data_IF_813028574511
#
_entry.id   IF_813028574511
#
_cell.length_a   1.000
_cell.length_b   1.000
_cell.length_c   1.000
_cell.angle_alpha   90.00
_cell.angle_beta   90.00
_cell.angle_gamma   90.00
#
_symmetry.space_group_name_H-M   'P 1'
#
loop_
_entity.id
_entity.type
_entity.pdbx_description
1 polymer ?
#
# COMPACT_ATOMS: atom_id res chain seq x y z
N UNK A 1 22.42 68.06 -4.27
CA UNK A 1 20.79 67.78 -4.96
C UNK A 1 20.72 66.04 -5.16
N UNK A 2 20.54 65.17 -4.11
CA UNK A 2 18.65 65.52 -4.28
C UNK A 2 18.29 64.30 -5.30
N UNK A 3 17.65 63.27 -4.71
CA UNK A 3 16.19 62.39 -4.99
C UNK A 3 15.65 62.12 -6.30
N UNK A 4 15.77 60.69 -6.75
CA UNK A 4 14.68 59.96 -7.04
C UNK A 4 14.61 58.90 -6.72
N UNK A 5 13.88 58.42 -5.69
CA UNK A 5 12.66 57.76 -5.76
C UNK A 5 12.02 56.66 -7.16
N UNK A 6 11.94 55.21 -6.65
CA UNK A 6 11.60 54.22 -6.00
C UNK A 6 9.79 54.49 -7.47
N UNK A 7 10.13 52.75 -7.60
CA UNK A 7 8.61 52.60 -8.51
C UNK A 7 9.17 50.80 -9.24
N UNK A 8 9.24 50.03 -8.49
CA UNK A 8 8.27 48.55 -8.86
C UNK A 8 8.69 47.38 -7.58
N UNK A 9 7.37 47.28 -6.91
CA UNK A 9 7.29 46.27 -5.83
C UNK A 9 5.87 46.14 -6.09
N UNK A 10 5.28 45.46 -6.87
CA UNK A 10 3.98 44.91 -6.92
C UNK A 10 3.15 44.21 -7.87
N UNK A 11 4.21 42.98 -7.62
CA UNK A 11 2.88 41.78 -8.59
C UNK A 11 3.27 40.53 -7.62
N UNK A 12 3.62 40.56 -6.66
CA UNK A 12 4.05 39.25 -6.16
C UNK A 12 2.93 38.37 -4.78
N UNK A 13 1.78 39.09 -4.88
CA UNK A 13 1.01 38.56 -3.86
C UNK A 13 -0.37 38.13 -4.82
N UNK A 14 -0.47 38.08 -5.77
CA UNK A 14 -1.77 37.21 -6.60
C UNK A 14 -2.08 35.48 -6.66
N UNK A 15 -0.61 34.44 -6.36
CA UNK A 15 -0.98 33.02 -6.29
C UNK A 15 -0.93 32.57 -5.22
N UNK A 16 -0.82 32.84 -3.91
CA UNK A 16 -1.44 32.92 -2.99
C UNK A 16 -2.85 32.88 -2.40
N UNK A 17 -3.84 33.44 -2.82
CA UNK A 17 -5.14 33.27 -2.41
C UNK A 17 -5.93 31.78 -3.37
N UNK A 18 -5.10 31.48 -4.48
CA UNK A 18 -6.04 30.85 -5.35
C UNK A 18 -5.62 29.34 -4.60
N UNK A 19 -4.58 29.41 -3.70
CA UNK A 19 -4.38 28.07 -3.29
C UNK A 19 -5.21 27.66 -1.90
N UNK A 20 -5.37 29.20 -0.96
CA UNK A 20 -6.23 28.98 0.07
C UNK A 20 -8.00 28.63 -0.34
N UNK A 21 -8.14 28.97 -1.20
CA UNK A 21 -10.14 28.76 -1.93
C UNK A 21 -10.28 27.20 -2.36
N UNK A 22 -9.30 26.83 -3.03
CA UNK A 22 -9.63 25.10 -3.36
C UNK A 22 -9.49 24.34 -1.80
N UNK A 23 -8.35 24.90 -1.17
CA UNK A 23 -8.48 24.10 0.25
C UNK A 23 -9.26 24.34 1.19
N UNK A 24 -10.07 25.63 0.81
CA UNK A 24 -11.44 25.38 1.62
C UNK A 24 -12.74 25.23 1.29
N UNK A 25 -12.59 24.76 -0.44
CA UNK A 25 -13.70 24.23 -1.29
C UNK A 25 -13.40 22.27 -0.96
N UNK A 26 -12.51 22.00 -0.24
CA UNK A 26 -12.45 20.23 -0.08
C UNK A 26 -12.98 20.44 1.22
N UNK A 27 -12.13 21.14 2.31
CA UNK A 27 -12.91 21.10 3.56
C UNK A 27 -14.52 20.66 3.86
N UNK A 28 -14.72 21.93 2.43
CA UNK A 28 -16.87 21.60 2.77
C UNK A 28 -17.24 20.12 2.33
N UNK A 29 -16.47 19.51 1.22
CA UNK A 29 -16.97 18.37 0.46
C UNK A 29 -16.82 17.66 1.76
N UNK A 30 -15.85 17.55 2.35
CA UNK A 30 -15.31 16.57 3.00
C UNK A 30 -16.70 16.39 4.46
N UNK A 31 -17.26 17.43 4.87
CA UNK A 31 -18.08 17.91 6.02
C UNK A 31 -19.59 17.34 5.65
N UNK A 32 -19.59 17.54 4.17
CA UNK A 32 -20.82 17.08 3.81
C UNK A 32 -20.96 15.36 3.68
N UNK A 33 -19.39 14.96 3.44
CA UNK A 33 -19.55 13.54 3.19
C UNK A 33 -19.68 12.68 4.19
N UNK A 34 -19.14 13.09 5.94
CA UNK A 34 -18.90 12.77 6.82
C UNK A 34 -20.67 12.94 7.40
N UNK A 35 -21.39 14.25 7.28
CA UNK A 35 -22.79 13.95 7.36
C UNK A 35 -23.80 12.46 6.63
N UNK A 36 -23.43 12.60 5.81
CA UNK A 36 -24.30 11.47 4.92
C UNK A 36 -24.31 10.14 5.37
N UNK A 37 -22.79 10.10 5.56
CA UNK A 37 -22.61 8.69 6.29
C UNK A 37 -23.18 8.65 7.99
N UNK A 38 -23.28 9.78 8.62
CA UNK A 38 -24.12 9.59 9.91
C UNK A 38 -25.31 9.45 10.13
N UNK A 39 -26.18 10.26 8.67
CA UNK A 39 -27.48 9.83 8.70
C UNK A 39 -27.97 8.24 7.94
N UNK A 40 -27.16 7.68 7.00
CA UNK A 40 -27.51 6.00 6.60
C UNK A 40 -26.99 5.31 7.59
N UNK A 41 -26.55 5.17 8.38
CA UNK A 41 -26.10 4.65 9.83
C UNK A 41 -27.44 4.32 10.83
N UNK A 42 -28.43 5.00 10.92
CA UNK A 42 -29.57 5.31 12.02
C UNK A 42 -30.53 4.87 11.69
N UNK A 43 -30.83 3.66 10.54
CA UNK A 43 -32.17 3.83 10.08
C UNK A 43 -32.00 1.51 9.93
N UNK A 44 -30.88 1.22 10.32
CA UNK A 44 -30.66 -0.51 9.92
C UNK A 44 -30.65 -1.13 11.56
N UNK A 45 -31.19 -0.56 12.58
CA UNK A 45 -31.48 -1.30 13.19
C UNK A 45 -32.91 -0.87 14.91
N UNK A 46 -34.33 -1.60 13.91
CA UNK A 46 -35.09 -1.86 14.81
C UNK A 46 -36.35 -2.29 14.08
N UNK A 47 -36.43 -3.61 14.14
CA UNK A 47 -37.64 -4.43 13.37
C UNK A 47 -37.41 -5.93 14.28
N UNK A 48 -38.07 -6.33 15.41
CA UNK A 48 -38.35 -7.85 15.49
C UNK A 48 -39.85 -7.82 15.69
N UNK A 49 -40.63 -8.95 15.02
CA UNK A 49 -41.59 -8.72 15.29
C UNK A 49 -42.24 -10.27 16.58
N UNK A 50 -42.39 -10.24 17.34
CA UNK A 50 -42.59 -11.47 18.20
C UNK A 50 -44.33 -12.03 18.15
N UNK A 51 -44.28 -12.74 17.27
CA UNK A 51 -45.95 -13.73 17.13
C UNK A 51 -45.52 -15.28 18.04
N UNK A 52 -46.46 -15.87 19.02
CA UNK A 52 -46.59 -17.23 18.60
C UNK A 52 -47.78 -17.84 18.65
N UNK A 53 -47.48 -19.06 18.08
CA UNK A 53 -48.78 -20.32 18.12
C UNK A 53 -48.72 -20.96 18.31
N UNK A 54 -49.05 -21.89 19.78
CA UNK A 54 -49.10 -23.39 19.92
C UNK A 54 -50.27 -24.05 18.81
N UNK A 55 -49.83 -25.43 18.59
CA UNK A 55 -50.95 -25.98 18.66
C UNK A 55 -50.03 -27.65 18.37
N UNK A 56 -50.81 -28.39 19.70
CA UNK A 56 -50.38 -29.75 20.11
C UNK A 56 -50.86 -31.17 19.59
N UNK A 57 -50.01 -32.56 19.46
CA UNK A 57 -50.85 -33.84 19.30
C UNK A 57 -50.31 -34.76 18.49
N UNK A 58 -49.44 -35.62 18.31
CA UNK A 58 -49.66 -37.35 18.47
C UNK A 58 -49.03 -37.89 17.41
N UNK A 59 -48.10 -38.77 17.39
CA UNK A 59 -48.48 -40.24 17.02
C UNK A 59 -47.31 -40.66 15.81
N UNK A 60 -46.08 -40.86 15.84
CA UNK A 60 -45.45 -42.35 15.47
C UNK A 60 -45.65 -43.16 13.95
N UNK A 61 -44.45 -43.63 13.16
CA UNK A 61 -44.13 -44.63 12.84
C UNK A 61 -42.68 -44.63 12.40
N UNK A 62 -42.71 -46.01 12.56
CA UNK A 62 -40.82 -46.31 12.11
C UNK A 62 -40.92 -47.12 10.44
N UNK A 63 -40.07 -46.58 9.84
CA UNK A 63 -39.67 -47.20 8.87
C UNK A 63 -37.96 -46.95 8.74
N UNK A 64 -37.47 -48.23 8.31
CA UNK A 64 -35.89 -48.78 8.36
C UNK A 64 -35.29 -48.62 7.33
N UNK A 65 -33.93 -48.65 6.91
CA UNK A 65 -33.09 -48.15 6.37
C UNK A 65 -32.86 -49.60 5.06
N UNK A 66 -32.60 -49.46 3.89
CA UNK A 66 -31.27 -49.87 3.45
C UNK A 66 -30.09 -49.47 2.77
N UNK A 67 -28.75 -50.15 2.76
CA UNK A 67 -27.38 -48.99 3.00
C UNK A 67 -26.81 -48.86 1.65
N UNK A 68 -26.27 -47.66 1.18
CA UNK A 68 -25.49 -47.86 0.21
C UNK A 68 -24.19 -47.48 0.64
N UNK A 69 -23.72 -48.76 -0.68
CA UNK A 69 -22.31 -49.05 -0.88
C UNK A 69 -21.28 -47.82 -1.00
N UNK A 70 -20.54 -47.57 -0.54
CA UNK A 70 -18.86 -47.59 -0.27
C UNK A 70 -17.72 -48.25 -1.43
N UNK A 71 -17.70 -47.47 -2.66
CA UNK A 71 -16.94 -48.09 -3.30
C UNK A 71 -15.44 -47.26 -3.12
N UNK A 72 -13.87 -48.56 -3.65
CA UNK A 72 -12.64 -48.53 -2.28
C UNK A 72 -11.76 -47.42 -2.72
N UNK A 73 -10.86 -46.81 -2.12
CA UNK A 73 -10.18 -46.08 -2.09
C UNK A 73 -9.05 -46.67 -2.78
N UNK A 74 -8.48 -45.74 -4.21
CA UNK A 74 -7.24 -46.28 -5.08
C UNK A 74 -6.53 -45.31 -4.21
N UNK A 75 -5.56 -45.58 -3.57
CA UNK A 75 -3.91 -44.82 -3.29
C UNK A 75 -3.19 -44.48 -4.35
N UNK A 76 -3.18 -43.21 -4.35
CA UNK A 76 -1.86 -42.56 -5.14
C UNK A 76 -0.50 -42.40 -4.77
N UNK A 77 0.20 -42.75 -5.09
CA UNK A 77 1.46 -42.82 -4.47
C UNK A 77 2.10 -41.37 -4.20
N UNK A 78 3.07 -40.96 -3.54
CA UNK A 78 3.15 -39.40 -2.86
C UNK A 78 4.31 -38.96 -3.89
N UNK A 79 4.19 -38.33 -4.67
CA UNK A 79 5.60 -37.60 -4.61
C UNK A 79 6.36 -36.44 -4.06
N UNK A 80 7.00 -37.29 -3.99
CA UNK A 80 8.39 -36.58 -3.22
C UNK A 80 8.67 -35.38 -4.20
N UNK A 81 8.37 -34.19 -3.35
CA UNK A 81 8.92 -32.46 -4.03
C UNK A 81 9.95 -32.46 -3.29
N UNK A 82 11.25 -31.80 -3.53
CA UNK A 82 12.34 -31.62 -3.35
C UNK A 82 11.93 -30.15 -2.65
N UNK A 83 11.61 -30.33 -1.39
CA UNK A 83 11.42 -29.10 -0.38
C UNK A 83 13.24 -28.55 -0.19
N UNK A 84 12.86 -27.93 -0.89
CA UNK A 84 14.59 -26.71 -1.29
C UNK A 84 13.96 -25.36 0.05
N UNK A 85 14.26 -25.89 1.45
CA UNK A 85 14.21 -25.26 2.45
C UNK A 85 15.63 -24.38 2.14
N UNK A 86 15.70 -24.01 1.54
CA UNK A 86 17.29 -23.10 1.57
C UNK A 86 17.81 -22.07 2.73
N UNK A 87 17.44 -22.31 4.64
CA UNK A 87 17.90 -21.59 5.27
C UNK A 87 18.84 -20.94 4.85
N UNK A 88 18.89 -19.66 4.05
CA UNK A 88 20.07 -18.54 3.81
C UNK A 88 20.12 -18.10 4.83
N UNK A 89 20.82 -17.92 6.24
CA UNK A 89 21.74 -16.96 7.10
C UNK A 89 21.64 -15.44 5.99
N UNK A 90 21.47 -14.88 6.96
CA UNK A 90 21.14 -13.49 6.40
C UNK A 90 22.78 -13.11 5.78
N UNK A 91 22.86 -12.78 4.54
CA UNK A 91 23.87 -11.53 3.85
C UNK A 91 23.39 -10.57 4.61
N UNK A 92 24.50 -10.11 5.10
CA UNK A 92 24.40 -8.82 6.14
C UNK A 92 25.14 -7.89 5.19
N UNK A 93 25.47 -7.69 4.29
CA UNK A 93 25.59 -6.80 2.93
C UNK A 93 25.59 -6.93 1.73
N UNK A 94 24.23 -7.28 0.96
CA UNK A 94 24.12 -7.60 -0.37
C UNK A 94 23.38 -6.06 -0.49
N UNK A 95 24.59 -5.56 -1.26
CA UNK A 95 24.17 -3.85 -2.44
C UNK A 95 22.95 -4.87 -3.07
N UNK A 96 21.72 -4.21 -3.91
CA UNK A 96 21.09 -4.40 -4.62
C UNK A 96 21.95 -4.33 -5.71
N UNK A 97 20.86 -5.23 -6.67
CA UNK A 97 21.39 -4.80 -7.81
C UNK A 97 20.67 -4.34 -9.08
N UNK A 98 20.86 -3.30 -9.90
CA UNK A 98 20.15 -2.70 -11.15
C UNK A 98 18.90 -3.96 -11.47
N UNK A 99 17.45 -3.69 -11.81
CA UNK A 99 17.25 -4.55 -12.14
C UNK A 99 16.69 -5.71 -11.54
N UNK A 100 17.40 -6.08 -10.56
CA UNK A 100 16.69 -7.34 -9.20
C UNK A 100 15.25 -7.04 -8.36
N UNK A 101 15.02 -5.87 -8.46
CA UNK A 101 13.79 -5.74 -8.02
C UNK A 101 12.81 -4.54 -8.62
N UNK A 102 12.02 -5.22 -9.24
CA UNK A 102 11.18 -4.27 -9.96
C UNK A 102 9.66 -4.69 -10.27
N UNK A 103 8.96 -4.16 -9.57
CA UNK A 103 7.46 -4.22 -10.11
C UNK A 103 6.90 -3.34 -10.83
N UNK A 104 5.65 -3.87 -11.19
CA UNK A 104 4.82 -2.81 -12.23
C UNK A 104 3.75 -2.20 -11.03
N UNK A 105 3.12 -1.20 -11.28
CA UNK A 105 2.49 -0.14 -10.30
C UNK A 105 1.18 0.18 -11.39
N UNK A 106 0.07 0.49 -10.77
CA UNK A 106 -1.03 0.91 -11.34
C UNK A 106 -1.18 -0.38 -12.51
N UNK A 107 -1.27 -1.55 -11.99
CA UNK A 107 -1.35 -2.76 -13.07
C UNK A 107 -0.32 -2.72 -14.13
N UNK A 108 0.33 -1.87 -14.87
CA UNK A 108 1.30 -1.90 -15.78
C UNK A 108 1.20 -0.32 -16.07
N UNK A 109 0.79 0.57 -15.72
CA UNK A 109 0.96 2.07 -16.25
C UNK A 109 2.57 2.77 -16.20
N UNK A 110 3.16 2.52 -15.09
CA UNK A 110 4.31 2.30 -14.90
C UNK A 110 5.09 1.34 -13.97
N UNK A 111 6.60 1.57 -13.69
CA UNK A 111 7.31 0.42 -12.87
C UNK A 111 7.54 0.98 -11.56
N UNK A 112 8.04 0.74 -10.84
CA UNK A 112 8.86 0.85 -9.38
C UNK A 112 10.07 -0.43 -9.50
N UNK A 113 11.23 0.61 -9.61
CA UNK A 113 12.50 -0.42 -9.56
C UNK A 113 13.23 0.07 -7.84
N UNK A 114 13.48 -0.70 -6.89
CA UNK A 114 14.40 -0.80 -5.99
C UNK A 114 15.57 -0.16 -6.25
N UNK A 115 16.22 1.02 -5.59
CA UNK A 115 17.42 1.50 -6.43
C UNK A 115 18.71 0.86 -5.23
N UNK A 116 18.42 1.10 -4.06
CA UNK A 116 19.18 1.20 -2.63
C UNK A 116 18.11 0.67 -1.36
N UNK A 117 18.67 -0.16 -0.56
CA UNK A 117 17.79 -0.22 0.61
C UNK A 117 19.27 -0.46 1.83
N UNK A 118 18.86 1.03 2.61
CA UNK A 118 20.28 0.47 3.32
C UNK A 118 19.84 1.39 5.27
N UNK A 119 20.54 1.47 5.84
CA UNK A 119 20.47 1.70 7.54
C UNK A 119 21.22 2.92 6.87
N UNK A 120 19.91 4.10 7.42
CA UNK A 120 20.86 5.36 7.75
C UNK A 120 21.55 5.81 8.85
N UNK A 121 23.03 6.12 8.61
CA UNK A 121 24.43 6.44 9.30
C UNK A 121 23.67 7.40 10.87
N UNK A 122 23.98 6.55 11.74
CA UNK A 122 23.86 6.91 12.69
C UNK A 122 22.77 6.41 13.65
N UNK A 123 21.62 6.15 12.81
CA UNK A 123 19.95 5.66 13.12
C UNK A 123 19.82 4.14 13.06
N UNK A 124 20.11 3.34 13.44
CA UNK A 124 20.45 1.48 13.16
C UNK A 124 19.01 1.18 12.91
N UNK A 125 18.06 1.52 13.77
CA UNK A 125 16.48 1.10 13.74
C UNK A 125 16.20 1.80 12.31
N UNK A 126 16.77 2.41 11.76
CA UNK A 126 15.73 3.30 10.56
C UNK A 126 16.27 2.70 9.08
N UNK A 127 15.55 2.19 8.18
CA UNK A 127 16.30 1.91 6.77
C UNK A 127 15.76 3.17 6.20
N UNK A 128 16.72 3.55 4.85
CA UNK A 128 16.35 4.63 3.62
C UNK A 128 15.90 3.34 2.71
N UNK A 129 14.84 3.43 1.81
CA UNK A 129 14.13 3.11 0.95
C UNK A 129 14.37 3.57 -0.42
N UNK A 130 15.45 3.56 -0.91
CA UNK A 130 15.74 4.12 -2.27
C UNK A 130 15.05 3.56 -3.90
N UNK A 131 13.99 4.46 -4.70
CA UNK A 131 13.40 3.69 -5.98
C UNK A 131 13.46 4.80 -6.99
N UNK A 132 13.24 4.22 -7.87
CA UNK A 132 13.19 4.87 -9.46
C UNK A 132 11.88 4.45 -10.10
N UNK A 133 10.45 5.35 -9.67
CA UNK A 133 9.24 5.34 -10.74
C UNK A 133 9.58 5.67 -12.19
N UNK A 134 9.21 5.02 -13.07
CA UNK A 134 9.12 4.84 -14.80
C UNK A 134 7.87 5.00 -14.89
N UNK A 135 7.34 5.73 -15.80
CA UNK A 135 6.17 5.31 -16.89
C UNK A 135 6.47 4.82 -18.41
N UNK A 136 5.25 3.78 -18.22
CA UNK A 136 5.34 2.87 -19.63
C UNK A 136 4.17 3.15 -20.29
N UNK A 137 3.41 3.57 -19.95
CA UNK A 137 2.02 3.81 -20.73
C UNK A 137 1.60 4.93 -20.55
N UNK A 138 2.21 6.05 -20.70
CA UNK A 138 1.63 7.84 -20.62
C UNK A 138 0.25 8.13 -21.33
N UNK A 139 -0.47 7.43 -22.27
CA UNK A 139 -1.56 7.70 -22.85
C UNK A 139 -2.30 6.82 -22.22
N UNK A 140 -2.46 6.18 -20.80
CA UNK A 140 -3.41 5.90 -20.16
C UNK A 140 -3.49 6.00 -18.37
N UNK A 141 -2.61 7.07 -18.52
CA UNK A 141 -1.99 7.57 -17.09
C UNK A 141 -3.17 8.62 -16.81
N UNK A 142 -4.02 8.66 -15.90
CA UNK A 142 -4.87 9.43 -15.31
C UNK A 142 -4.41 10.12 -13.86
N UNK A 143 -5.15 11.41 -13.06
CA UNK A 143 -4.64 12.10 -12.31
C UNK A 143 -4.54 11.46 -10.48
N UNK A 144 -5.30 10.17 -10.54
CA UNK A 144 -5.66 9.20 -9.66
C UNK A 144 -4.34 8.54 -9.39
N UNK A 145 -3.71 8.52 -10.39
CA UNK A 145 -1.99 7.47 -10.43
C UNK A 145 -1.18 8.16 -9.97
N UNK A 146 -1.08 8.18 -8.60
CA UNK A 146 -0.28 8.39 -7.53
C UNK A 146 -0.42 8.05 -6.40
N UNK A 147 1.41 7.56 -6.43
CA UNK A 147 1.52 6.90 -5.28
C UNK A 147 2.25 7.35 -3.91
N UNK A 148 1.30 7.47 -3.05
CA UNK A 148 1.82 8.05 -1.39
C UNK A 148 2.74 7.23 -0.63
N UNK A 149 4.05 7.60 -1.00
CA UNK A 149 5.23 6.62 -0.44
C UNK A 149 5.01 6.59 1.17
N UNK A 150 3.86 7.56 2.14
CA UNK A 150 4.15 7.23 3.29
C UNK A 150 3.10 5.89 3.64
N UNK A 151 2.50 5.70 2.88
CA UNK A 151 1.61 4.66 2.70
C UNK A 151 2.84 2.93 2.43
N UNK A 152 3.71 3.16 2.42
CA UNK A 152 5.11 1.90 2.44
C UNK A 152 5.16 1.47 3.88
N UNK A 153 4.85 0.00 3.52
CA UNK A 153 5.02 -1.11 4.82
C UNK A 153 6.35 -1.93 4.03
N UNK A 154 6.59 -2.82 5.37
CA UNK A 154 7.88 -3.74 5.69
C UNK A 154 6.62 -4.94 6.36
N UNK A 155 7.68 -6.07 5.78
CA UNK A 155 7.27 -7.04 6.48
C UNK A 155 8.54 -8.12 7.07
N UNK A 156 8.66 -8.76 8.04
CA UNK A 156 9.64 -9.52 8.72
C UNK A 156 9.22 -11.12 8.29
N UNK A 157 9.76 -11.54 7.21
CA UNK A 157 9.57 -12.90 6.19
C UNK A 157 9.38 -14.04 8.13
N UNK A 158 10.56 -13.93 8.63
CA UNK A 158 10.81 -14.97 10.03
C UNK A 158 9.27 -14.47 11.25
N UNK A 159 9.04 -13.11 11.60
CA UNK A 159 8.16 -12.81 12.72
C UNK A 159 6.50 -12.36 12.35
N UNK A 160 6.73 -12.20 10.79
CA UNK A 160 5.53 -11.29 10.56
C UNK A 160 5.40 -9.99 11.23
N UNK A 161 6.21 -9.52 12.09
CA UNK A 161 5.80 -8.28 12.11
C UNK A 161 6.02 -6.82 10.92
N UNK A 162 4.83 -6.10 11.09
CA UNK A 162 4.87 -5.35 10.36
C UNK A 162 5.47 -3.69 10.57
N UNK A 163 6.49 -3.38 9.69
CA UNK A 163 7.07 -1.88 10.03
C UNK A 163 6.40 -1.17 9.08
N UNK A 164 6.39 0.69 9.50
CA UNK A 164 6.12 1.03 9.05
C UNK A 164 6.65 2.26 8.38
N UNK A 165 6.28 3.52 7.73
CA UNK A 165 6.81 4.54 7.60
C UNK A 165 7.40 5.40 8.61
N UNK A 166 8.31 6.08 8.36
CA UNK A 166 8.57 7.07 9.48
C UNK A 166 7.92 8.66 8.92
N UNK A 167 7.30 9.34 9.57
CA UNK A 167 6.41 9.99 9.40
C UNK A 167 7.54 11.62 9.05
N UNK A 168 7.00 12.15 7.55
CA UNK A 168 7.64 13.33 7.55
C UNK A 168 9.20 12.67 6.28
N UNK A 169 9.39 11.95 6.70
CA UNK A 169 10.66 11.12 6.15
C UNK A 169 10.04 10.34 4.70
N UNK A 170 9.81 10.90 3.93
CA UNK A 170 9.52 10.21 2.42
C UNK A 170 9.65 11.78 1.18
N UNK A 171 9.66 11.48 -0.06
CA UNK A 171 9.13 12.38 -1.28
C UNK A 171 7.70 12.35 -0.64
N UNK A 172 6.97 11.92 -0.14
CA UNK A 172 5.70 12.03 -0.39
C UNK A 172 5.04 11.53 -1.36
N UNK A 173 4.53 11.99 -2.29
CA UNK A 173 3.78 11.64 -3.52
C UNK A 173 4.29 11.46 -4.71
N UNK A 174 4.68 10.25 -5.45
CA UNK A 174 4.69 10.42 -7.13
C UNK A 174 3.79 10.11 -8.01
N UNK A 175 3.44 11.28 -8.54
CA UNK A 175 2.07 11.09 -10.02
C UNK A 175 2.73 10.58 -11.49
N UNK A 176 2.03 9.47 -11.94
CA UNK A 176 2.74 9.12 -13.15
C UNK A 176 1.87 10.03 -14.09
N UNK A 177 0.75 11.34 -13.60
CA UNK A 177 0.22 11.70 -14.72
C UNK A 177 0.87 13.02 -14.61
N UNK A 178 1.60 13.30 -13.06
CA UNK A 178 2.59 14.86 -13.37
C UNK A 178 3.31 14.77 -14.54
N UNK A 179 4.43 13.42 -13.84
CA UNK A 179 5.25 13.23 -14.74
C UNK A 179 5.08 13.03 -16.68
N UNK A 180 3.71 12.65 -16.81
CA UNK A 180 3.29 12.64 -18.12
C UNK A 180 3.42 14.29 -18.94
N UNK A 181 2.29 15.08 -18.09
CA UNK A 181 2.27 16.28 -18.34
C UNK A 181 3.62 17.23 -18.49
N UNK A 182 4.80 16.66 -17.78
CA UNK A 182 5.84 17.23 -17.31
C UNK A 182 7.31 16.47 -18.66
N UNK A 183 6.83 15.81 -19.11
CA UNK A 183 7.51 14.87 -19.93
C UNK A 183 8.57 14.30 -19.38
N UNK A 184 8.40 14.08 -18.26
CA UNK A 184 9.25 13.10 -17.16
C UNK A 184 8.91 11.29 -17.46
N UNK A 185 9.83 11.05 -17.78
CA UNK A 185 9.94 9.64 -18.33
C UNK A 185 10.00 8.34 -16.75
N UNK A 186 11.32 9.10 -15.87
CA UNK A 186 11.29 8.39 -14.42
C UNK A 186 11.38 9.54 -13.30
N UNK A 187 11.44 9.31 -12.04
CA UNK A 187 11.30 10.09 -11.04
C UNK A 187 12.10 8.99 -10.13
N UNK A 188 13.21 9.63 -9.37
CA UNK A 188 13.26 8.89 -7.85
C UNK A 188 13.20 9.48 -7.04
N UNK A 189 12.46 8.81 -5.99
CA UNK A 189 11.91 8.61 -4.52
C UNK A 189 12.88 8.00 -3.45
N UNK A 190 12.17 8.78 -2.07
CA UNK A 190 12.66 7.68 -1.35
C UNK A 190 11.29 7.65 -0.16
N UNK A 191 11.47 6.51 0.95
CA UNK A 191 11.12 6.44 2.38
C UNK A 191 11.75 5.99 2.91
N UNK A 192 11.58 6.94 4.44
CA UNK A 192 12.33 6.18 5.57
C UNK A 192 11.31 4.85 5.87
N UNK A 193 11.88 3.32 6.55
CA UNK A 193 11.25 2.13 7.66
C UNK A 193 11.80 2.47 8.84
N UNK A 194 10.93 1.92 9.61
CA UNK A 194 11.45 1.74 11.57
C UNK A 194 11.47 0.58 11.47
N UNK A 195 12.65 0.02 10.84
CA UNK A 195 12.12 -1.41 10.86
C UNK A 195 14.47 -1.71 11.90
N UNK A 196 13.43 -2.92 13.01
CA UNK A 196 14.98 -2.68 13.95
C UNK A 196 16.22 -3.00 13.47
N UNK A 197 16.99 -2.90 14.11
CA UNK A 197 18.71 -3.18 13.35
C UNK A 197 18.93 -4.91 12.98
N UNK A 198 18.10 -5.83 14.02
CA UNK A 198 18.33 -6.94 13.97
C UNK A 198 18.18 -7.29 13.14
N UNK A 199 17.40 -6.75 12.22
CA UNK A 199 16.41 -6.99 11.04
C UNK A 199 16.95 -6.61 10.07
N UNK A 200 17.27 -8.04 8.82
CA UNK A 200 18.50 -8.05 7.63
C UNK A 200 17.36 -8.11 6.49
N UNK A 201 16.57 -8.26 6.64
CA UNK A 201 15.71 -8.98 5.13
C UNK A 201 14.41 -8.58 5.49
N UNK A 202 13.65 -7.88 4.49
CA UNK A 202 12.10 -7.89 4.57
C UNK A 202 11.22 -7.98 3.07
N UNK A 203 10.23 -8.41 3.04
CA UNK A 203 9.19 -8.12 2.47
C UNK A 203 8.78 -6.24 1.99
N UNK A 204 9.13 -5.35 1.29
CA UNK A 204 8.82 -4.44 1.05
C UNK A 204 7.59 -4.15 0.24
N UNK A 205 6.25 -3.37 1.09
CA UNK A 205 4.88 -3.22 0.55
C UNK A 205 4.85 -1.74 0.08
N UNK A 206 5.08 -1.66 -1.42
CA UNK A 206 4.65 0.08 -1.97
C UNK A 206 3.30 0.06 -2.33
N UNK A 207 2.73 0.80 -1.99
CA UNK A 207 1.06 1.47 -2.79
C UNK A 207 1.00 0.84 -4.07
N UNK A 208 0.01 0.06 -4.63
CA UNK A 208 -0.57 -0.23 -5.84
C UNK A 208 0.45 -0.91 -6.78
N UNK A 209 1.46 -1.70 -5.87
CA UNK A 209 2.86 -2.56 -6.41
C UNK A 209 2.18 -3.93 -5.64
N UNK A 210 2.88 -4.92 -6.88
CA UNK A 210 2.95 -6.10 -5.53
C UNK A 210 4.69 -5.92 -4.85
N UNK A 211 4.51 -6.63 -3.77
CA UNK A 211 5.35 -7.14 -2.74
C UNK A 211 6.91 -7.40 -3.62
N UNK A 212 8.41 -6.55 -3.15
CA UNK A 212 9.55 -6.80 -3.23
C UNK A 212 9.83 -7.58 -1.85
N UNK A 213 9.75 -8.94 -3.13
CA UNK A 213 10.48 -9.93 -1.45
C UNK A 213 11.67 -10.22 -1.19
N UNK A 214 11.89 -10.94 0.20
CA UNK A 214 13.28 -10.62 0.63
C UNK A 214 14.24 -9.63 0.08
N UNK A 215 13.91 -8.70 0.51
CA UNK A 215 14.86 -7.28 -0.17
C UNK A 215 16.13 -7.13 1.17
N UNK A 216 17.32 -7.47 0.98
CA UNK A 216 18.48 -7.07 1.60
C UNK A 216 18.39 -5.86 2.03
N UNK A 217 18.74 -5.48 3.43
CA UNK A 217 19.22 -4.16 4.01
C UNK A 217 20.51 -4.13 4.19
N UNK A 218 21.53 -3.17 3.68
CA UNK A 218 22.49 -2.99 3.80
C UNK A 218 23.42 -1.94 4.90
N UNK A 219 23.76 -1.99 5.40
CA UNK A 219 24.39 -1.01 6.38
C UNK A 219 24.96 0.13 6.29
#
# INVERSE_FOLDING_TARGET
>A
MALLLSSLALLGTGLTLFQVSQLRQELSQIKDSINTLSVANSNAQNQVPLNAQTNDGTSATYSAVPPNTVPPVNSVPPTTVPNTTTTQAPATNAAIQPGQFVQPVFGTKGRIELLRVNRVEGQPDIVNVQMRVRVLRPQVTTYSDSIYLEGTTARNLQTTATYKAVSGESTGSVSLFSMKTQNQTSADAYVWLQIPKEVSNVDIYIPNTQAFQNVPIAN
#
